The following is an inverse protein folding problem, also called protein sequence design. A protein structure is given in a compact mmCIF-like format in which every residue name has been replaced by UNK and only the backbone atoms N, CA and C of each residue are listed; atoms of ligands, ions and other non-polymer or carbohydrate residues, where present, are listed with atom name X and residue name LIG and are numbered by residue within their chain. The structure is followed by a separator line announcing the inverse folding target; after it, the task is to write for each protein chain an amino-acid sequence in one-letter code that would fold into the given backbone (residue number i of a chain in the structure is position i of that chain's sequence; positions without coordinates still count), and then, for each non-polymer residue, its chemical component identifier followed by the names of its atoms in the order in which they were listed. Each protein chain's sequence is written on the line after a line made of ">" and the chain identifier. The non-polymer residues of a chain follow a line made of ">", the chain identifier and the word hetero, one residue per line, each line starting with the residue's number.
data_IF_000946483324
#
_entry.id   IF_000946483324
#
_cell.length_a   1.000
_cell.length_b   1.000
_cell.length_c   1.000
_cell.angle_alpha   90.00
_cell.angle_beta   90.00
_cell.angle_gamma   90.00
#
_symmetry.space_group_name_H-M   'P 1'
#
loop_
_entity.id
_entity.type
_entity.pdbx_description
1 polymer ?
#
# COMPACT_ATOMS: atom_id res chain seq x y z
N UNK A 1 31.02 39.99 8.79
CA UNK A 1 30.16 39.54 9.90
C UNK A 1 29.19 39.25 8.80
N UNK A 2 28.23 40.57 8.16
CA UNK A 2 27.00 40.60 7.33
C UNK A 2 27.35 39.25 6.26
N UNK A 3 27.92 39.06 5.31
CA UNK A 3 28.16 37.89 4.59
C UNK A 3 28.32 37.06 5.00
N UNK A 4 29.17 36.19 5.95
CA UNK A 4 29.46 35.23 7.08
C UNK A 4 27.94 34.44 7.43
N UNK A 5 27.37 35.91 7.99
CA UNK A 5 25.74 35.38 8.31
C UNK A 5 24.89 34.82 7.24
N UNK A 6 25.32 35.50 5.83
CA UNK A 6 24.33 34.83 4.88
C UNK A 6 24.71 33.72 4.55
N UNK A 7 26.03 33.61 4.26
CA UNK A 7 26.39 32.21 4.20
C UNK A 7 26.10 31.12 4.84
N UNK A 8 25.94 31.32 6.22
CA UNK A 8 25.75 30.49 7.65
C UNK A 8 24.27 30.26 7.36
N UNK A 9 23.79 30.72 6.93
CA UNK A 9 22.05 31.18 6.77
C UNK A 9 21.76 30.18 5.17
N UNK A 10 22.28 30.34 4.26
CA UNK A 10 22.56 29.65 2.79
C UNK A 10 22.36 27.85 3.15
N UNK A 11 23.80 27.78 4.23
CA UNK A 11 24.14 26.38 4.35
C UNK A 11 23.37 25.78 4.89
N UNK A 12 22.34 26.68 6.14
CA UNK A 12 21.97 26.09 6.80
C UNK A 12 20.41 25.75 6.35
N UNK A 13 20.12 26.65 5.27
CA UNK A 13 18.62 26.06 4.30
C UNK A 13 18.68 24.72 3.25
N UNK A 14 20.37 24.26 3.31
CA UNK A 14 20.33 23.55 2.07
C UNK A 14 20.44 22.42 3.05
N UNK A 15 21.24 22.34 4.44
CA UNK A 15 21.31 21.26 5.36
C UNK A 15 19.47 20.98 5.46
N UNK A 16 18.64 22.09 5.96
CA UNK A 16 17.74 21.65 6.41
C UNK A 16 16.49 20.66 5.17
N UNK A 17 16.97 21.56 3.90
CA UNK A 17 16.52 20.63 2.16
C UNK A 17 16.67 19.29 2.04
N UNK A 18 18.11 19.15 2.64
CA UNK A 18 18.81 17.56 2.04
C UNK A 18 18.13 16.80 3.72
N UNK A 19 17.81 17.30 4.64
CA UNK A 19 17.34 16.41 5.67
C UNK A 19 15.79 16.38 5.56
N UNK A 20 15.25 17.07 4.56
CA UNK A 20 13.78 16.89 4.42
C UNK A 20 13.46 15.89 3.37
N UNK A 21 14.26 16.17 2.33
CA UNK A 21 14.21 15.19 1.27
C UNK A 21 14.54 13.62 1.44
N UNK A 22 15.80 13.66 2.29
CA UNK A 22 16.01 12.12 2.99
C UNK A 22 15.12 11.94 4.02
N UNK A 23 14.42 12.18 4.41
CA UNK A 23 13.24 11.98 5.48
C UNK A 23 12.19 11.70 5.05
N UNK A 24 11.95 12.32 3.40
CA UNK A 24 10.67 11.58 2.59
C UNK A 24 11.33 10.29 1.80
N UNK A 25 12.90 10.51 1.13
CA UNK A 25 12.91 8.85 0.76
C UNK A 25 12.80 8.11 1.48
N UNK A 26 13.20 8.08 3.09
CA UNK A 26 13.09 6.72 4.25
C UNK A 26 11.56 6.57 4.63
N UNK A 27 10.23 7.64 4.40
CA UNK A 27 9.45 7.11 4.50
C UNK A 27 8.51 6.24 3.32
N UNK A 28 8.79 6.86 1.84
CA UNK A 28 8.78 6.40 0.81
C UNK A 28 9.28 4.66 0.98
N UNK A 29 10.68 4.65 1.45
CA UNK A 29 11.50 3.36 1.11
C UNK A 29 10.51 2.28 1.87
N UNK A 30 10.24 2.91 3.40
CA UNK A 30 9.61 2.05 4.17
C UNK A 30 8.14 1.49 3.80
N UNK A 31 7.14 2.44 3.20
CA UNK A 31 5.81 2.34 2.30
C UNK A 31 6.14 0.92 1.51
N UNK A 32 7.06 0.84 0.65
CA UNK A 32 7.44 0.20 -0.27
C UNK A 32 7.59 -1.04 0.62
N UNK A 33 8.72 -1.36 1.56
CA UNK A 33 9.29 -2.22 1.86
C UNK A 33 8.16 -3.22 2.81
N UNK A 34 7.25 -2.71 3.49
CA UNK A 34 6.34 -2.63 4.15
C UNK A 34 4.92 -3.00 3.37
N UNK A 35 5.20 -3.14 2.09
CA UNK A 35 3.89 -3.53 1.15
C UNK A 35 3.05 -2.62 0.91
N UNK A 36 2.64 -1.44 1.61
CA UNK A 36 1.99 -0.52 1.99
C UNK A 36 1.45 0.09 0.62
N UNK A 37 0.60 0.79 0.54
CA UNK A 37 -0.23 1.34 -1.13
C UNK A 37 0.65 2.32 -1.25
N UNK A 38 1.65 2.07 -2.37
CA UNK A 38 2.42 3.34 -2.83
C UNK A 38 2.07 3.95 -4.60
N UNK A 39 2.51 4.82 -5.12
CA UNK A 39 2.63 5.25 -6.52
C UNK A 39 3.46 4.09 -7.10
N UNK A 40 3.19 3.38 -8.33
CA UNK A 40 3.44 2.35 -9.36
C UNK A 40 3.66 0.86 -8.69
N UNK A 41 3.20 1.03 -7.36
CA UNK A 41 2.49 -0.55 -6.68
C UNK A 41 2.00 -1.09 -7.19
N UNK A 42 2.05 -2.86 -7.60
CA UNK A 42 0.97 -3.52 -7.69
C UNK A 42 -0.25 -3.24 -6.52
N UNK A 43 -0.07 -3.47 -5.33
CA UNK A 43 -0.94 -3.26 -4.36
C UNK A 43 -2.42 -3.14 -4.72
N UNK A 44 -3.26 -1.99 -5.63
CA UNK A 44 -4.37 -2.05 -5.86
C UNK A 44 -4.57 -3.25 -6.36
N UNK A 45 -4.10 -3.74 -7.59
CA UNK A 45 -4.24 -5.31 -8.49
C UNK A 45 -4.54 -6.21 -7.46
N UNK A 46 -3.60 -6.56 -6.36
CA UNK A 46 -3.15 -7.48 -5.21
C UNK A 46 -4.73 -7.42 -4.68
N UNK A 47 -4.81 -6.25 -4.04
CA UNK A 47 -6.09 -6.06 -3.22
C UNK A 47 -7.61 -6.65 -3.91
N UNK A 48 -7.33 -6.18 -5.34
CA UNK A 48 -9.35 -6.17 -6.13
C UNK A 48 -8.63 -7.55 -6.24
N UNK A 49 -7.84 -8.50 -7.21
CA UNK A 49 -7.53 -10.24 -7.44
C UNK A 49 -7.79 -10.60 -5.56
N UNK A 50 -7.24 -10.32 -4.78
CA UNK A 50 -8.35 -11.06 -3.16
C UNK A 50 -9.43 -10.65 -2.96
N UNK A 51 -9.63 -9.31 -3.84
CA UNK A 51 -11.70 -10.02 -3.32
C UNK A 51 -12.15 -10.55 -4.32
N UNK A 52 -11.72 -10.60 -5.18
CA UNK A 52 -12.24 -11.35 -6.49
C UNK A 52 -11.99 -13.09 -5.93
N UNK A 53 -10.99 -13.66 -5.24
CA UNK A 53 -10.74 -14.61 -4.95
C UNK A 53 -12.20 -14.99 -3.87
N UNK A 54 -12.43 -14.11 -2.42
CA UNK A 54 -12.90 -14.03 -1.48
C UNK A 54 -14.36 -14.28 -2.00
N UNK A 55 -14.94 -13.59 -3.25
CA UNK A 55 -16.01 -13.67 -3.44
C UNK A 55 -16.38 -14.85 -4.47
N UNK A 56 -15.39 -15.71 -5.31
CA UNK A 56 -15.55 -16.69 -5.84
C UNK A 56 -15.68 -18.10 -4.62
N UNK A 57 -15.17 -18.09 -3.51
CA UNK A 57 -14.87 -18.78 -2.44
C UNK A 57 -15.91 -18.81 -1.74
N UNK A 58 -16.84 -17.67 -1.89
CA UNK A 58 -18.01 -17.63 -0.90
C UNK A 58 -19.13 -18.09 -2.22
N UNK A 59 -19.31 -17.89 -3.59
CA UNK A 59 -20.08 -18.77 -4.47
C UNK A 59 -19.95 -20.28 -4.57
N UNK A 60 -18.98 -20.53 -4.37
CA UNK A 60 -18.61 -22.26 -4.61
C UNK A 60 -18.89 -22.43 -3.11
N UNK A 61 -19.48 -22.05 -1.95
CA UNK A 61 -19.93 -22.32 -0.55
C UNK A 61 -21.46 -22.50 -0.55
N UNK A 62 -21.86 -21.29 -1.49
CA UNK A 62 -23.61 -21.72 -1.50
C UNK A 62 -23.88 -22.64 -2.64
N UNK A 63 -23.04 -22.61 -3.47
CA UNK A 63 -23.43 -24.00 -4.70
C UNK A 63 -23.35 -24.95 -3.87
N UNK A 64 -22.44 -25.06 -3.42
CA UNK A 64 -22.33 -26.76 -2.44
C UNK A 64 -23.67 -27.06 -1.44
N UNK A 65 -23.53 -25.86 -0.89
CA UNK A 65 -25.23 -25.58 0.05
C UNK A 65 -26.14 -26.38 -0.65
N UNK A 66 -26.27 -25.37 -1.94
CA UNK A 66 -27.90 -25.36 -2.60
C UNK A 66 -27.61 -27.09 -3.48
N UNK A 67 -26.61 -27.55 -3.82
CA UNK A 67 -26.07 -29.14 -4.54
C UNK A 67 -27.22 -30.06 -3.29
N UNK A 68 -26.59 -29.83 -2.06
CA UNK A 68 -26.74 -30.72 -0.56
C UNK A 68 -28.32 -30.61 -0.78
N UNK A 69 -28.95 -29.28 -0.59
CA UNK A 69 -30.19 -28.92 -0.74
C UNK A 69 -31.24 -29.83 -1.66
N UNK A 70 -30.51 -30.10 -2.80
CA UNK A 70 -31.38 -30.49 -4.10
C UNK A 70 -31.33 -32.02 -3.78
N UNK A 71 -30.16 -32.65 -3.18
CA UNK A 71 -29.92 -33.78 -2.94
C UNK A 71 -31.05 -33.96 -2.09
N UNK A 72 -31.30 -33.97 -1.03
CA UNK A 72 -32.17 -33.90 0.14
C UNK A 72 -33.42 -33.69 -0.33
N UNK A 73 -34.06 -33.12 -1.38
CA UNK A 73 -35.37 -33.36 -2.06
C UNK A 73 -35.49 -34.40 -2.95
N UNK A 74 -34.88 -35.00 -3.12
CA UNK A 74 -34.68 -36.14 -3.97
C UNK A 74 -35.02 -37.25 -3.78
N UNK A 75 -34.34 -37.17 -2.31
CA UNK A 75 -34.31 -38.51 -1.21
C UNK A 75 -35.73 -38.64 -0.89
#
# INVERSE_FOLDING_TARGET
>A
ERHLDRQAAQFGAAVAKVEAELSAQIRYLTQVATGQPHEGSSYAARKSCQLALNRLDYARRRLAELARACELMLE
#
